data_IF_523466789627
#
_entry.id   IF_523466789627
#
_cell.length_a   1.000
_cell.length_b   1.000
_cell.length_c   1.000
_cell.angle_alpha   90.00
_cell.angle_beta   90.00
_cell.angle_gamma   90.00
#
_symmetry.space_group_name_H-M   'P 1'
#
loop_
_entity.id
_entity.type
_entity.pdbx_description
1 polymer ?
#
# COMPACT_ATOMS: atom_id res chain seq x y z
N UNK A 1 -3.21 29.44 5.11
CA UNK A 1 -2.16 29.21 5.66
C UNK A 1 -1.66 27.91 6.41
N UNK A 2 -1.12 27.23 5.71
CA UNK A 2 -0.27 25.57 6.80
C UNK A 2 0.22 26.53 7.99
N UNK A 3 -0.09 25.68 8.97
CA UNK A 3 0.76 26.37 10.49
C UNK A 3 1.87 25.76 10.50
N UNK A 4 2.92 25.90 11.21
CA UNK A 4 4.29 25.74 11.04
C UNK A 4 4.64 24.21 11.37
N UNK A 5 3.56 23.46 12.59
CA UNK A 5 3.23 22.55 12.70
C UNK A 5 3.59 21.45 11.71
N UNK A 6 2.75 21.97 11.15
CA UNK A 6 2.17 20.69 9.87
C UNK A 6 3.03 20.66 8.89
N UNK A 7 4.16 21.83 8.38
CA UNK A 7 4.89 22.15 7.52
C UNK A 7 6.33 20.89 8.28
N UNK A 8 6.55 21.48 9.24
CA UNK A 8 7.77 21.07 9.81
C UNK A 8 7.82 19.26 10.09
N UNK A 9 6.77 18.80 10.41
CA UNK A 9 6.45 17.68 10.51
C UNK A 9 6.56 16.99 8.87
N UNK A 10 5.42 17.36 7.75
CA UNK A 10 6.06 17.24 6.71
C UNK A 10 7.39 17.01 5.88
N UNK A 11 8.15 17.95 6.28
CA UNK A 11 9.51 17.92 5.65
C UNK A 11 10.20 16.76 6.66
N UNK A 12 10.01 16.78 8.38
CA UNK A 12 10.60 15.83 8.62
C UNK A 12 10.53 13.96 8.29
N UNK A 13 8.91 14.04 8.00
CA UNK A 13 8.31 12.29 7.04
C UNK A 13 8.96 12.20 5.88
N UNK A 14 9.47 13.17 5.05
CA UNK A 14 9.83 13.49 4.09
C UNK A 14 11.36 12.73 3.88
N UNK A 15 12.18 13.78 4.75
CA UNK A 15 13.60 12.86 5.06
C UNK A 15 13.58 11.56 5.46
N UNK A 16 12.54 11.37 6.22
CA UNK A 16 12.79 9.70 7.02
C UNK A 16 12.27 8.98 6.31
N UNK A 17 10.91 9.34 5.45
CA UNK A 17 10.59 8.14 4.15
C UNK A 17 11.71 7.24 3.38
N UNK A 18 11.01 6.05 3.39
CA UNK A 18 12.24 5.69 2.13
C UNK A 18 11.61 5.32 0.88
N UNK A 19 11.91 6.89 0.57
CA UNK A 19 11.39 6.80 -1.13
C UNK A 19 12.62 7.75 -1.86
N UNK A 20 12.56 7.15 -3.13
CA UNK A 20 13.59 7.48 -4.15
C UNK A 20 13.27 8.86 -4.78
N UNK A 21 14.33 10.19 -4.07
CA UNK A 21 13.85 10.99 -4.96
C UNK A 21 13.45 12.79 -3.65
N UNK A 22 13.31 13.75 -4.11
CA UNK A 22 12.16 14.46 -3.44
C UNK A 22 10.78 14.33 -2.82
N UNK A 23 10.32 13.87 -1.89
CA UNK A 23 9.12 13.32 -1.20
C UNK A 23 8.22 14.89 -0.73
N UNK A 24 6.76 14.43 -0.83
CA UNK A 24 5.88 15.22 -0.66
C UNK A 24 5.37 14.28 0.41
N UNK A 25 4.30 15.17 1.45
CA UNK A 25 3.37 14.22 2.62
C UNK A 25 2.29 15.42 2.57
N UNK A 26 0.90 15.04 2.26
CA UNK A 26 -0.22 15.03 3.32
C UNK A 26 -0.64 14.80 4.26
N UNK A 27 -1.31 15.23 4.94
CA UNK A 27 -2.12 15.09 5.99
C UNK A 27 -3.48 14.89 6.36
N UNK A 28 -3.99 13.71 6.46
CA UNK A 28 -5.41 13.21 6.93
C UNK A 28 -5.65 12.79 8.32
N UNK A 29 -7.16 12.31 8.53
CA UNK A 29 -7.85 11.70 9.97
C UNK A 29 -7.97 10.94 10.05
N UNK A 30 -7.57 9.91 8.93
CA UNK A 30 -7.95 8.61 9.24
C UNK A 30 -6.45 7.57 8.15
N UNK A 31 -6.33 6.29 8.56
CA UNK A 31 -5.70 5.52 7.52
C UNK A 31 -6.17 5.02 6.00
N UNK A 32 -7.50 5.04 6.50
CA UNK A 32 -8.67 4.66 5.44
C UNK A 32 -8.26 5.88 4.48
N UNK A 33 -8.29 7.43 5.11
CA UNK A 33 -8.14 8.21 4.31
C UNK A 33 -6.73 8.40 2.84
N UNK A 34 -5.95 8.59 4.14
CA UNK A 34 -4.65 7.94 3.49
C UNK A 34 -4.70 6.60 2.74
N UNK A 35 -4.49 5.79 2.59
CA UNK A 35 -5.04 4.86 1.81
C UNK A 35 -6.16 5.26 0.15
N UNK A 36 -7.01 6.09 0.62
CA UNK A 36 -7.92 6.68 -0.62
C UNK A 36 -7.16 7.74 -1.31
N UNK A 37 -6.38 8.59 -0.58
CA UNK A 37 -5.35 9.60 -1.40
C UNK A 37 -4.46 9.28 -2.11
N UNK A 38 -3.74 7.97 -1.72
CA UNK A 38 -2.77 6.97 -2.38
C UNK A 38 -3.71 6.96 -4.01
N UNK A 39 -4.88 5.98 -3.54
CA UNK A 39 -5.16 5.51 -4.61
C UNK A 39 -5.87 6.81 -5.87
N UNK A 40 -5.96 7.96 -4.81
CA UNK A 40 -6.29 8.84 -6.30
C UNK A 40 -5.48 9.36 -6.82
N UNK A 41 -4.02 9.53 -5.78
CA UNK A 41 -2.71 10.13 -6.49
C UNK A 41 -2.27 9.09 -7.48
N UNK A 42 -2.72 7.86 -7.46
CA UNK A 42 -1.98 7.00 -8.30
C UNK A 42 -3.12 6.68 -9.72
N UNK A 43 -4.06 6.99 -9.65
CA UNK A 43 -4.47 6.88 -10.47
C UNK A 43 -4.65 8.24 -11.59
N UNK A 44 -4.79 9.34 -10.82
CA UNK A 44 -4.64 10.88 -11.09
C UNK A 44 -2.92 10.75 -11.92
N UNK A 45 -1.60 10.30 -11.47
CA UNK A 45 -0.88 10.19 -12.20
C UNK A 45 -0.18 9.31 -13.62
N UNK A 46 -1.18 8.20 -13.27
CA UNK A 46 -0.97 6.79 -14.56
C UNK A 46 -2.09 7.32 -15.69
N UNK A 47 -3.32 8.07 -15.23
CA UNK A 47 -4.30 7.91 -15.77
C UNK A 47 -4.99 6.74 -15.54
N UNK A 48 -4.90 5.71 -15.08
CA UNK A 48 -5.41 4.26 -15.26
C UNK A 48 -6.52 4.06 -13.95
N UNK A 49 -7.43 3.04 -14.01
CA UNK A 49 -8.20 2.67 -13.43
C UNK A 49 -8.17 1.75 -12.11
N UNK A 50 -6.91 0.62 -12.83
CA UNK A 50 -6.87 -0.42 -12.21
C UNK A 50 -6.14 -0.64 -10.64
N UNK A 51 -6.41 -1.16 -9.75
CA UNK A 51 -5.66 -1.44 -8.66
C UNK A 51 -5.50 -2.80 -8.18
N UNK A 52 -4.16 -3.61 -7.80
CA UNK A 52 -4.17 -4.16 -7.40
C UNK A 52 -3.97 -4.60 -5.82
N UNK A 53 -4.06 -5.46 -5.54
CA UNK A 53 -3.76 -5.78 -3.70
C UNK A 53 -4.16 -7.33 -3.60
N UNK A 54 -3.80 -7.47 -2.45
CA UNK A 54 -3.35 -8.98 -2.07
C UNK A 54 -4.78 -9.75 -0.80
N UNK A 55 -4.91 -10.84 -0.99
CA UNK A 55 -5.63 -11.88 0.13
C UNK A 55 -4.87 -11.18 1.41
N UNK A 56 -6.42 -11.55 2.06
CA UNK A 56 -5.89 -11.59 3.66
C UNK A 56 -5.08 -9.88 4.11
N UNK A 57 -5.30 -8.82 2.96
CA UNK A 57 -4.60 -7.30 3.30
C UNK A 57 -5.86 -6.70 3.87
N UNK A 58 -5.55 -5.76 4.83
CA UNK A 58 -6.62 -4.74 5.69
C UNK A 58 -6.15 -3.53 4.91
N UNK A 59 -6.85 -2.74 4.60
CA UNK A 59 -6.65 -1.57 4.01
C UNK A 59 -7.64 -0.71 4.45
N UNK A 60 -8.87 -0.48 5.49
CA UNK A 60 -9.38 0.29 6.10
C UNK A 60 -10.71 -0.63 6.05
N UNK A 61 -12.14 0.74 6.17
CA UNK A 61 -13.59 0.08 6.55
C UNK A 61 -14.14 1.28 5.71
N UNK A 62 -13.60 2.11 4.93
CA UNK A 62 -14.19 2.99 3.66
C UNK A 62 -14.54 2.18 2.35
N UNK A 63 -15.77 2.94 1.88
CA UNK A 63 -15.87 2.02 0.09
C UNK A 63 -14.97 1.61 -0.05
N UNK A 64 -13.98 2.22 -0.80
CA UNK A 64 -12.72 1.92 -1.27
C UNK A 64 -11.66 1.45 -0.61
N UNK A 65 -11.52 1.60 0.29
CA UNK A 65 -10.62 0.76 1.29
C UNK A 65 -11.17 -1.05 1.74
N UNK A 66 -12.38 -1.13 1.88
CA UNK A 66 -13.10 -2.46 1.62
C UNK A 66 -13.12 -3.39 0.64
N UNK A 67 -13.02 -2.64 -0.34
CA UNK A 67 -12.65 -2.89 -1.63
C UNK A 67 -11.46 -3.67 -1.95
N UNK A 68 -10.39 -2.62 -1.13
CA UNK A 68 -9.05 -3.13 -1.44
C UNK A 68 -8.93 -4.40 -0.35
N UNK A 69 -9.75 -4.40 1.04
CA UNK A 69 -9.15 -5.21 2.40
C UNK A 69 -9.49 -6.85 1.70
N UNK A 70 -8.73 -8.21 1.95
CA UNK A 70 -8.56 -8.95 0.73
C UNK A 70 -9.38 -10.15 2.33
N UNK A 71 -9.95 -9.61 2.91
CA UNK A 71 -10.92 -10.48 4.17
C UNK A 71 -12.53 -10.42 3.60
N UNK A 72 -13.16 -11.10 3.93
CA UNK A 72 -14.99 -11.01 3.75
C UNK A 72 -15.09 -10.69 5.27
N UNK A 73 -14.95 -11.63 6.05
CA UNK A 73 -15.80 -11.68 7.38
C UNK A 73 -14.30 -10.89 7.93
N UNK A 74 -15.07 -10.36 9.09
CA UNK A 74 -16.14 -9.30 9.50
C UNK A 74 -16.71 -7.71 8.62
N UNK A 75 -15.55 -8.00 7.49
CA UNK A 75 -15.33 -6.19 6.88
C UNK A 75 -16.17 -5.97 5.45
N UNK A 76 -16.57 -7.17 4.82
CA UNK A 76 -17.09 -6.32 3.47
C UNK A 76 -18.51 -7.42 3.78
N UNK A 77 -19.20 -8.26 4.59
CA UNK A 77 -20.18 -8.82 4.27
C UNK A 77 -21.43 -7.86 4.91
N UNK A 78 -21.96 -7.66 3.63
CA UNK A 78 -23.40 -7.07 3.86
C UNK A 78 -23.26 -5.32 3.47
N UNK A 79 -21.91 -5.16 2.86
CA UNK A 79 -21.74 -3.55 2.69
C UNK A 79 -21.66 -3.10 0.73
N UNK A 80 -21.68 -4.32 -0.04
CA UNK A 80 -21.56 -4.43 -1.64
C UNK A 80 -22.57 -3.64 -1.98
N UNK A 81 -22.77 -2.94 -3.33
CA UNK A 81 -21.26 -3.28 -3.99
C UNK A 81 -20.18 -2.66 -3.69
N UNK A 82 -19.02 -2.85 -4.23
CA UNK A 82 -17.72 -2.23 -4.11
C UNK A 82 -17.06 -1.31 -5.42
N UNK A 83 -16.43 -0.19 -4.99
CA UNK A 83 -15.51 0.15 -6.22
C UNK A 83 -15.35 -0.75 -7.22
N UNK A 84 -15.13 -0.82 -8.12
CA UNK A 84 -14.57 -1.58 -9.21
C UNK A 84 -13.29 -1.29 -9.65
N UNK A 85 -12.73 -2.44 -10.27
CA UNK A 85 -11.19 -2.34 -10.80
C UNK A 85 -10.60 -2.42 -9.81
N UNK A 86 -10.46 -3.19 -9.09
CA UNK A 86 -9.47 -3.98 -7.35
C UNK A 86 -9.42 -4.98 -7.86
N UNK A 87 -8.63 -5.72 -7.98
CA UNK A 87 -8.18 -7.02 -7.77
C UNK A 87 -7.50 -7.37 -7.27
N UNK A 88 -7.68 -8.94 -6.52
CA UNK A 88 -6.81 -9.82 -5.76
C UNK A 88 -6.05 -10.80 -6.27
N UNK A 89 -4.68 -10.50 -5.61
CA UNK A 89 -3.42 -11.48 -5.96
C UNK A 89 -3.32 -12.61 -4.68
N UNK A 90 -2.52 -13.09 -4.64
CA UNK A 90 -2.14 -14.13 -3.37
C UNK A 90 -0.71 -13.54 -2.83
N UNK A 91 -1.16 -13.27 -1.72
CA UNK A 91 0.02 -12.78 -0.91
C UNK A 91 0.91 -14.19 -0.22
N UNK A 92 2.32 -13.91 -0.79
CA UNK A 92 3.21 -15.45 0.12
C UNK A 92 2.91 -15.69 1.23
N UNK A 93 2.82 -16.71 1.66
CA UNK A 93 2.61 -17.23 3.08
C UNK A 93 2.90 -18.80 3.20
N UNK A 94 3.93 -18.98 4.12
CA UNK A 94 5.23 -20.41 3.93
C UNK A 94 4.23 -20.89 5.14
N UNK A 95 3.13 -20.95 6.11
CA UNK A 95 2.54 -21.66 7.22
C UNK A 95 1.48 -22.16 6.29
N UNK A 96 0.96 -21.52 5.31
CA UNK A 96 -0.29 -22.01 4.52
C UNK A 96 0.03 -22.94 2.80
N UNK A 97 1.45 -22.43 2.87
CA UNK A 97 2.37 -23.21 1.85
C UNK A 97 2.33 -22.65 0.52
N UNK A 98 1.98 -21.01 0.62
CA UNK A 98 1.84 -20.59 -0.70
C UNK A 98 3.41 -19.96 -0.44
N UNK A 99 4.14 -20.21 -1.83
CA UNK A 99 5.05 -19.50 -1.89
C UNK A 99 5.30 -18.05 -2.87
N UNK A 100 6.30 -17.70 -2.95
CA UNK A 100 6.65 -16.25 -3.72
C UNK A 100 6.66 -16.30 -5.37
N UNK A 101 6.43 -17.96 -5.85
CA UNK A 101 6.41 -18.38 -7.21
C UNK A 101 4.58 -18.18 -7.13
N UNK A 102 4.07 -18.57 -6.21
CA UNK A 102 2.56 -18.41 -6.59
C UNK A 102 2.22 -17.63 -6.54
N UNK A 103 2.47 -16.37 -5.78
CA UNK A 103 2.01 -15.55 -5.99
C UNK A 103 2.39 -14.12 -7.02
N UNK A 104 3.41 -14.78 -7.30
CA UNK A 104 3.57 -13.63 -8.78
C UNK A 104 3.14 -14.66 -9.77
N UNK A 105 2.71 -15.75 -9.98
CA UNK A 105 1.76 -16.99 -10.78
C UNK A 105 0.15 -16.20 -10.72
N UNK A 106 0.26 -15.87 -9.11
CA UNK A 106 -1.24 -15.08 -9.55
C UNK A 106 -1.43 -13.46 -10.13
N UNK A 107 -0.42 -13.21 -10.14
CA UNK A 107 -0.59 -11.88 -10.53
C UNK A 107 -0.46 -11.68 -12.27
N UNK A 108 0.63 -12.59 -12.93
CA UNK A 108 0.44 -13.04 -14.36
C UNK A 108 -0.99 -13.42 -14.49
N UNK A 109 -2.04 -14.26 -13.56
CA UNK A 109 -3.35 -14.39 -14.02
C UNK A 109 -4.36 -13.07 -14.37
N UNK A 110 -3.87 -12.34 -13.10
CA UNK A 110 -4.61 -11.20 -13.16
C UNK A 110 -3.89 -10.43 -14.53
N UNK A 111 -2.93 -10.44 -14.82
CA UNK A 111 -2.48 -9.65 -16.02
C UNK A 111 -3.08 -10.28 -17.69
N UNK A 112 -3.41 -11.48 -17.51
CA UNK A 112 -3.90 -12.39 -19.05
C UNK A 112 -5.10 -12.54 -19.13
N UNK A 113 -6.04 -12.96 -17.70
CA UNK A 113 -7.37 -12.51 -17.58
C UNK A 113 -8.40 -11.30 -17.08
N UNK A 114 -7.75 -11.13 -16.56
CA UNK A 114 -8.64 -9.58 -15.40
C UNK A 114 -8.34 -8.38 -15.89
N UNK A 115 -7.30 -8.08 -16.46
CA UNK A 115 -7.01 -6.32 -16.37
C UNK A 115 -5.54 -6.87 -16.99
N UNK A 116 -5.60 -6.09 -18.60
CA UNK A 116 -3.86 -5.18 -19.03
C UNK A 116 -3.13 -4.20 -18.40
N UNK A 117 -1.69 -4.38 -18.11
CA UNK A 117 -0.97 -4.21 -17.28
C UNK A 117 -1.10 -2.65 -17.11
N UNK A 118 -1.02 -2.00 -18.64
CA UNK A 118 -1.12 -0.63 -18.94
C UNK A 118 -2.27 -0.10 -18.37
N UNK A 119 -3.29 -1.02 -17.53
CA UNK A 119 -4.53 -0.08 -17.04
C UNK A 119 -4.75 -0.39 -15.83
N UNK A 120 -3.63 -0.64 -15.14
CA UNK A 120 -3.11 -0.77 -13.79
C UNK A 120 -2.39 0.49 -13.50
N UNK A 121 -2.89 1.03 -12.70
CA UNK A 121 -2.41 2.27 -11.86
C UNK A 121 -1.32 2.11 -10.98
N UNK A 122 -1.53 0.85 -9.83
CA UNK A 122 -0.96 0.37 -8.98
C UNK A 122 -1.32 -1.10 -8.20
N UNK A 123 -0.03 -1.61 -7.20
CA UNK A 123 -0.35 -2.51 -6.57
C UNK A 123 0.29 -1.41 -5.11
N UNK A 124 -1.20 -2.03 -4.42
CA UNK A 124 -0.56 -2.17 -3.10
C UNK A 124 -0.68 -3.10 -2.11
N UNK A 125 -0.08 -3.17 -1.11
CA UNK A 125 0.72 -4.03 -0.02
C UNK A 125 1.29 -3.13 1.42
N UNK A 126 0.53 -4.42 1.87
CA UNK A 126 2.18 -4.35 3.48
C UNK A 126 2.96 -4.78 3.16
N UNK A 127 4.02 -4.69 3.53
CA UNK A 127 5.56 -4.95 3.75
C UNK A 127 4.89 -6.19 4.86
N UNK A 128 4.16 -6.55 5.86
CA UNK A 128 3.74 -7.41 7.03
C UNK A 128 2.28 -6.98 7.15
N UNK A 129 1.80 -8.12 6.78
CA UNK A 129 0.34 -8.16 6.75
C UNK A 129 -0.10 -8.12 8.38
N UNK A 130 -1.38 -7.25 8.53
CA UNK A 130 -1.28 -6.79 9.95
C UNK A 130 -2.34 -7.77 10.54
N UNK A 131 -3.72 -7.51 9.91
CA UNK A 131 -4.98 -7.97 10.25
C UNK A 131 -4.91 -9.54 9.34
N UNK A 132 -4.21 -9.61 8.12
CA UNK A 132 -3.60 -11.19 7.81
C UNK A 132 -2.54 -12.05 8.41
N UNK A 133 -2.45 -12.10 9.75
CA UNK A 133 -1.80 -13.28 10.59
C UNK A 133 -0.34 -12.81 10.77
N UNK A 134 0.35 -11.40 10.75
CA UNK A 134 1.48 -11.27 10.87
C UNK A 134 2.50 -11.64 9.42
N UNK A 135 2.29 -11.69 8.22
CA UNK A 135 2.45 -12.06 7.44
C UNK A 135 3.26 -11.55 6.59
N UNK A 136 5.10 -11.83 6.95
CA UNK A 136 5.97 -11.01 6.00
C UNK A 136 6.39 -11.18 4.74
N UNK A 137 6.45 -9.91 3.80
CA UNK A 137 6.32 -10.14 2.48
C UNK A 137 7.75 -11.13 2.49
N UNK A 138 8.06 -11.85 1.57
CA UNK A 138 9.52 -12.55 1.29
C UNK A 138 10.39 -10.87 0.64
N UNK A 139 12.09 -11.61 0.48
CA UNK A 139 12.35 -9.77 -0.48
C UNK A 139 12.93 -10.23 -1.22
N UNK A 140 12.47 -11.40 -1.91
CA UNK A 140 12.22 -11.71 -2.98
C UNK A 140 10.63 -11.46 -3.73
N UNK A 141 9.76 -11.79 -2.81
CA UNK A 141 9.21 -11.53 -3.50
C UNK A 141 8.79 -9.58 -4.08
N UNK A 142 8.97 -8.71 -2.80
CA UNK A 142 9.08 -7.65 -3.08
C UNK A 142 9.65 -6.81 -3.87
N UNK A 143 11.14 -7.86 -4.44
CA UNK A 143 12.15 -7.53 -5.63
C UNK A 143 11.34 -7.59 -6.67
N UNK A 144 10.56 -8.72 -6.97
CA UNK A 144 9.63 -9.06 -8.30
C UNK A 144 8.47 -7.95 -8.28
N UNK A 145 8.20 -7.41 -7.55
CA UNK A 145 6.95 -6.39 -7.77
C UNK A 145 7.12 -5.28 -8.03
N UNK A 146 8.80 -4.93 -7.42
CA UNK A 146 9.77 -3.30 -7.62
C UNK A 146 9.81 -3.66 -9.08
N UNK A 147 10.44 -4.99 -9.83
CA UNK A 147 10.67 -5.23 -11.01
C UNK A 147 9.36 -5.07 -12.18
N UNK A 148 8.13 -5.64 -11.52
CA UNK A 148 7.22 -5.41 -12.06
C UNK A 148 6.20 -4.04 -12.20
N UNK A 149 6.46 -3.82 -11.42
CA UNK A 149 5.55 -2.07 -11.22
C UNK A 149 7.01 -1.08 -12.04
N UNK A 150 8.53 -1.28 -12.75
CA UNK A 150 8.88 -0.43 -13.06
C UNK A 150 8.75 -0.87 -14.70
N UNK A 151 8.70 -2.68 -15.10
CA UNK A 151 7.97 -2.84 -16.54
C UNK A 151 7.22 -2.14 -16.87
N UNK A 152 6.27 -2.08 -16.21
CA UNK A 152 4.65 -1.86 -16.67
C UNK A 152 4.28 0.05 -16.44
N UNK A 153 4.64 0.59 -15.51
CA UNK A 153 4.68 1.97 -15.11
C UNK A 153 3.72 1.34 -14.11
N UNK A 154 3.20 0.73 -13.36
CA UNK A 154 2.34 0.81 -12.30
C UNK A 154 3.07 1.22 -11.49
N UNK A 155 2.40 2.45 -10.28
CA UNK A 155 3.31 2.58 -8.69
C UNK A 155 3.22 1.47 -7.44
N UNK A 156 4.13 1.19 -7.00
CA UNK A 156 4.18 0.37 -5.75
C UNK A 156 3.40 1.56 -4.37
N UNK A 157 2.61 0.73 -3.82
CA UNK A 157 1.96 1.22 -2.53
C UNK A 157 2.43 0.75 -1.48
N UNK A 158 3.32 0.95 -0.32
CA UNK A 158 3.76 0.68 0.87
C UNK A 158 2.86 0.72 1.72
N UNK A 159 2.01 0.26 2.25
CA UNK A 159 0.55 0.53 3.14
C UNK A 159 1.22 -0.14 5.07
N UNK A 160 2.00 0.94 5.48
CA UNK A 160 2.86 1.21 6.66
C UNK A 160 1.84 1.31 7.73
N UNK A 161 0.56 1.64 7.68
CA UNK A 161 -0.20 2.22 8.82
C UNK A 161 -0.24 1.36 9.59
N UNK A 162 0.40 -0.17 9.95
CA UNK A 162 0.46 -0.86 11.09
C UNK A 162 1.93 -0.70 11.31
N UNK A 163 2.86 -1.12 10.05
CA UNK A 163 3.75 -1.17 10.20
C UNK A 163 5.06 -0.01 10.76
N UNK A 164 4.56 1.13 10.56
CA UNK A 164 5.27 2.31 10.27
C UNK A 164 5.88 2.55 12.12
N UNK A 165 6.34 3.58 12.15
CA UNK A 165 6.90 3.99 13.62
C UNK A 165 7.31 3.10 14.34
N UNK A 166 8.63 2.44 14.26
CA UNK A 166 9.40 1.69 14.79
C UNK A 166 8.92 0.39 15.72
N UNK A 167 7.75 0.06 14.75
CA UNK A 167 6.89 -1.27 15.17
C UNK A 167 7.63 -2.77 14.77
N UNK A 168 8.51 -2.31 13.67
CA UNK A 168 9.58 -3.85 13.27
C UNK A 168 10.96 -3.89 13.58
N UNK A 169 10.98 -2.32 14.31
CA UNK A 169 12.28 -2.51 14.85
C UNK A 169 13.41 -1.34 13.97
N UNK A 170 12.50 -1.22 12.89
CA UNK A 170 13.17 0.12 11.82
C UNK A 170 12.01 1.31 12.16
N UNK A 171 12.51 2.09 11.91
CA UNK A 171 11.08 2.90 11.66
C UNK A 171 10.12 2.88 10.72
N UNK A 172 10.15 2.14 9.49
CA UNK A 172 9.81 1.70 8.55
C UNK A 172 9.70 0.26 7.88
N UNK A 173 9.18 -0.19 8.19
CA UNK A 173 9.45 -2.00 7.74
C UNK A 173 9.82 -2.09 6.08
N UNK A 174 9.73 -0.99 5.45
CA UNK A 174 10.09 -0.80 3.90
C UNK A 174 11.74 -0.50 4.12
N UNK A 175 12.04 -0.15 5.35
CA UNK A 175 13.70 -0.19 5.56
C UNK A 175 14.90 -1.45 5.51
N UNK A 176 13.56 -2.47 5.67
CA UNK A 176 14.12 -3.90 5.72
C UNK A 176 14.39 -4.10 4.15
N UNK A 177 14.06 -3.40 3.39
CA UNK A 177 14.30 -4.00 1.47
C UNK A 177 15.10 -2.77 1.67
N UNK A 178 15.41 -3.08 0.11
CA UNK A 178 16.21 -2.73 -0.85
C UNK A 178 15.00 -1.76 -1.72
N UNK A 179 14.51 -2.32 -1.87
CA UNK A 179 12.97 -1.54 -2.82
C UNK A 179 12.60 -0.53 -2.69
N UNK A 180 12.45 0.35 -3.41
CA UNK A 180 11.45 1.95 -2.83
C UNK A 180 10.11 2.03 -3.18
N UNK A 181 9.27 1.95 -2.60
CA UNK A 181 7.28 2.31 -2.89
C UNK A 181 7.91 3.81 -3.57
N UNK A 182 6.63 3.94 -4.22
CA UNK A 182 6.24 5.34 -5.26
C UNK A 182 5.52 5.82 -4.16
N UNK A 183 4.76 5.31 -3.37
CA UNK A 183 3.97 6.34 -2.39
C UNK A 183 3.46 5.30 -1.24
N UNK A 184 3.80 6.06 -0.06
CA UNK A 184 3.79 4.61 1.25
C UNK A 184 2.39 5.84 2.28
N UNK A 185 1.88 4.99 2.74
CA UNK A 185 0.93 5.74 3.62
C UNK A 185 1.00 5.12 5.06
N UNK A 186 1.03 5.95 6.20
CA UNK A 186 1.40 5.74 7.67
C UNK A 186 0.11 6.38 8.45
N UNK A 187 -0.15 5.95 9.44
CA UNK A 187 -1.16 5.85 10.67
C UNK A 187 -0.26 5.73 11.83
N UNK A 188 -1.60 5.13 12.48
CA UNK A 188 -1.77 4.77 14.11
C UNK A 188 -1.08 5.46 15.17
N UNK A 189 0.43 4.59 15.23
CA UNK A 189 1.63 5.11 16.23
C UNK A 189 2.55 7.03 15.56
N UNK A 190 2.03 6.97 14.68
CA UNK A 190 2.29 8.13 13.98
C UNK A 190 2.09 9.82 15.19
N UNK A 191 1.14 9.58 15.35
CA UNK A 191 0.84 10.41 16.76
C UNK A 191 0.66 10.01 18.03
N UNK A 192 0.89 8.85 18.19
CA UNK A 192 0.92 8.03 19.68
C UNK A 192 -0.32 8.11 20.19
N UNK A 193 -1.54 7.59 19.67
CA UNK A 193 -2.90 7.60 19.48
C UNK A 193 -3.70 8.86 19.41
N UNK A 194 -2.82 10.31 18.73
CA UNK A 194 -3.95 10.96 18.56
C UNK A 194 -4.44 11.03 16.92
N UNK A 195 -5.11 11.54 16.05
CA UNK A 195 -5.61 11.38 15.00
C UNK A 195 -4.54 12.32 14.29
N UNK A 196 -3.64 11.77 13.78
CA UNK A 196 -2.80 12.55 12.38
C UNK A 196 -2.15 11.03 11.50
N UNK A 197 -2.16 11.06 10.52
CA UNK A 197 -1.86 10.22 9.53
C UNK A 197 -1.37 10.86 8.33
N UNK A 198 -0.75 10.36 7.64
CA UNK A 198 0.02 11.12 6.44
C UNK A 198 0.19 9.84 5.00
N UNK A 199 0.13 10.95 3.94
CA UNK A 199 0.81 10.20 2.66
C UNK A 199 2.02 10.51 2.42
N UNK A 200 3.12 10.00 1.72
CA UNK A 200 4.24 10.87 1.24
C UNK A 200 4.21 9.83 -0.29
N UNK A 201 4.50 10.85 -0.65
CA UNK A 201 4.99 10.42 -2.22
C UNK A 201 6.03 11.15 -3.36
N UNK A 202 7.05 10.78 -4.18
CA UNK A 202 7.73 11.31 -5.09
C UNK A 202 7.01 11.94 -6.10
N UNK A 203 7.40 13.65 -6.36
CA UNK A 203 6.70 14.38 -7.47
C UNK A 203 7.83 13.71 -8.39
N UNK A 204 7.03 12.77 -9.47
CA UNK A 204 7.66 12.73 -11.00
C UNK A 204 7.29 13.53 -11.87
#
# INVERSE_FOLDING_TARGET
MPYESYVSLAERINDLAPIDGPAKTAFFTTGAEAVENAVKIARAYTGRPGLITFGGGFHGRTFMTMALTGKVAPYKIGFGPFPGSVYHGVYPNAAHGVTTADALKSLERIFKADIAPDQVAAIILEPIQGEGGFNVAPADFMQALRDLCDTHGILLIADEVQTGFARTGKLFAMQHYEVKPDLMTMAKSLAGGFRCRALSAAPR
#
